data_IF_250027847383
#
_entry.id   IF_250027847383
#
_cell.length_a   1.000
_cell.length_b   1.000
_cell.length_c   1.000
_cell.angle_alpha   90.00
_cell.angle_beta   90.00
_cell.angle_gamma   90.00
#
_symmetry.space_group_name_H-M   'P 1'
#
loop_
_entity.id
_entity.type
_entity.pdbx_description
1 polymer ?
#
# COMPACT_ATOMS: atom_id res chain seq x y z
N UNK A 1 -4.89 -9.06 39.54
CA UNK A 1 -3.83 -9.15 39.69
C UNK A 1 -4.11 -10.20 37.85
N UNK A 2 -4.16 -9.90 37.15
CA UNK A 2 -4.40 -10.69 35.74
C UNK A 2 -2.79 -10.22 34.97
N UNK A 3 -1.45 -10.74 34.70
CA UNK A 3 -1.02 -10.54 34.07
C UNK A 3 -1.11 -11.74 32.57
N UNK A 4 -0.92 -10.32 31.31
CA UNK A 4 -0.52 -10.67 30.59
C UNK A 4 -0.01 -12.04 29.56
N UNK A 5 -0.74 -13.07 28.95
CA UNK A 5 -0.03 -14.45 28.68
C UNK A 5 -0.05 -14.03 27.47
N UNK A 6 0.17 -12.61 26.63
CA UNK A 6 -0.62 -12.59 25.31
C UNK A 6 1.12 -12.13 24.51
N UNK A 7 1.78 -11.58 25.24
CA UNK A 7 2.97 -11.20 24.68
C UNK A 7 4.76 -12.12 24.46
N UNK A 8 3.79 -13.06 25.20
CA UNK A 8 5.04 -14.10 25.29
C UNK A 8 4.83 -14.78 23.56
N UNK A 9 3.72 -15.41 22.70
CA UNK A 9 3.42 -16.22 21.73
C UNK A 9 4.21 -15.11 20.37
N UNK A 10 3.72 -13.51 20.56
CA UNK A 10 4.29 -12.66 19.41
C UNK A 10 5.61 -12.35 18.99
N UNK A 11 6.54 -12.40 20.49
CA UNK A 11 7.82 -12.06 20.65
C UNK A 11 8.14 -13.72 19.71
N UNK A 12 8.04 -15.13 20.11
CA UNK A 12 8.12 -16.18 19.31
C UNK A 12 8.44 -16.12 18.36
N UNK A 13 7.16 -15.62 17.41
CA UNK A 13 6.45 -15.78 16.07
C UNK A 13 7.63 -14.80 15.46
N UNK A 14 7.93 -13.72 15.40
CA UNK A 14 9.04 -12.37 15.08
C UNK A 14 10.31 -13.37 15.03
N UNK A 15 10.71 -13.81 15.96
CA UNK A 15 11.82 -14.48 16.35
C UNK A 15 12.48 -15.24 15.64
N UNK A 16 11.46 -16.66 15.23
CA UNK A 16 10.79 -17.38 14.35
C UNK A 16 11.67 -17.52 13.09
N UNK A 17 10.44 -16.20 12.60
CA UNK A 17 10.82 -15.40 11.46
C UNK A 17 12.22 -14.58 10.88
N UNK A 18 12.49 -14.00 12.11
CA UNK A 18 14.13 -14.08 11.61
C UNK A 18 14.95 -14.84 11.34
N UNK A 19 15.11 -16.09 12.22
CA UNK A 19 15.68 -17.00 12.29
C UNK A 19 15.84 -17.52 10.84
N UNK A 20 14.62 -17.92 10.12
CA UNK A 20 14.29 -18.66 9.07
C UNK A 20 15.29 -18.06 7.54
N UNK A 21 15.14 -16.69 7.66
CA UNK A 21 15.63 -15.39 6.80
C UNK A 21 17.13 -15.72 6.78
N UNK A 22 17.69 -15.47 7.73
CA UNK A 22 19.07 -16.01 8.34
C UNK A 22 19.51 -17.14 7.75
N UNK A 23 18.34 -18.39 8.27
CA UNK A 23 19.57 -19.61 7.14
C UNK A 23 19.32 -19.82 6.25
N UNK A 24 18.42 -19.27 5.59
CA UNK A 24 18.29 -19.40 3.77
C UNK A 24 19.02 -18.48 3.38
N UNK A 25 19.76 -17.31 3.65
CA UNK A 25 21.09 -16.93 3.36
C UNK A 25 22.32 -17.46 3.14
N UNK A 26 22.62 -17.79 4.58
CA UNK A 26 23.91 -18.66 4.58
C UNK A 26 24.24 -19.98 4.25
N UNK A 27 22.94 -21.23 3.41
CA UNK A 27 23.21 -21.90 3.38
C UNK A 27 23.45 -21.90 1.55
N UNK A 28 23.61 -20.89 0.92
CA UNK A 28 23.91 -20.63 -0.77
C UNK A 28 25.34 -20.39 -0.98
N UNK A 29 26.28 -20.61 0.50
CA UNK A 29 27.41 -20.22 0.40
C UNK A 29 28.69 -21.71 0.36
N UNK A 30 27.83 -22.72 0.34
CA UNK A 30 28.82 -24.19 0.61
C UNK A 30 28.53 -25.42 -0.15
N UNK A 31 28.47 -24.91 -2.04
CA UNK A 31 28.61 -25.89 -2.50
C UNK A 31 30.25 -25.76 -2.97
N UNK A 32 30.79 -26.60 -2.66
CA UNK A 32 32.15 -26.91 -2.70
C UNK A 32 32.86 -27.09 -4.22
N UNK A 33 33.29 -26.34 -4.82
CA UNK A 33 34.21 -26.66 -6.15
C UNK A 33 34.71 -27.60 -6.16
N UNK A 34 34.77 -28.78 -6.68
CA UNK A 34 34.58 -30.10 -7.34
C UNK A 34 35.86 -29.41 -8.55
N UNK A 35 36.75 -29.42 -8.64
CA UNK A 35 37.78 -29.09 -9.80
C UNK A 35 38.08 -30.35 -10.32
N UNK A 36 37.42 -30.49 -11.22
CA UNK A 36 38.00 -31.39 -12.42
C UNK A 36 38.31 -30.85 -13.71
N UNK A 37 39.81 -30.80 -13.13
CA UNK A 37 40.76 -30.19 -13.97
C UNK A 37 40.83 -30.71 -15.43
N UNK A 38 40.22 -30.33 -16.70
CA UNK A 38 40.50 -30.68 -18.68
C UNK A 38 41.10 -29.77 -18.64
N UNK A 39 41.80 -30.04 -19.48
CA UNK A 39 43.30 -28.97 -20.29
C UNK A 39 42.38 -28.26 -21.62
N UNK A 40 41.84 -27.42 -21.60
CA UNK A 40 41.28 -26.44 -22.55
C UNK A 40 40.25 -26.10 -22.81
N UNK A 41 39.82 -25.16 -21.21
CA UNK A 41 38.69 -24.71 -21.42
C UNK A 41 38.69 -23.39 -21.47
N UNK A 42 40.38 -22.65 -21.03
CA UNK A 42 40.60 -21.37 -20.44
C UNK A 42 40.16 -20.00 -21.27
N UNK A 43 39.53 -20.27 -22.51
CA UNK A 43 38.68 -19.02 -23.13
C UNK A 43 37.20 -18.82 -22.87
N UNK A 44 36.61 -20.05 -22.21
CA UNK A 44 34.92 -19.83 -22.00
C UNK A 44 34.95 -19.19 -20.90
N UNK A 45 35.49 -19.02 -19.18
CA UNK A 45 35.83 -18.86 -18.25
C UNK A 45 35.27 -17.13 -17.76
N UNK A 46 35.55 -16.49 -18.88
CA UNK A 46 34.90 -14.48 -18.94
C UNK A 46 33.62 -14.95 -19.63
N UNK A 47 33.05 -15.12 -20.11
CA UNK A 47 31.83 -15.25 -20.65
C UNK A 47 30.96 -15.37 -20.34
N UNK A 48 30.96 -16.54 -19.06
CA UNK A 48 29.59 -17.09 -18.26
C UNK A 48 29.48 -16.15 -17.58
N UNK A 49 30.54 -15.66 -16.77
CA UNK A 49 30.19 -14.16 -15.57
C UNK A 49 29.33 -13.20 -16.02
N UNK A 50 29.77 -12.71 -17.39
CA UNK A 50 29.42 -11.54 -17.97
C UNK A 50 27.54 -12.09 -18.41
N UNK A 51 27.71 -12.96 -19.03
CA UNK A 51 26.54 -13.86 -19.44
C UNK A 51 25.28 -13.56 -17.74
N UNK A 52 25.57 -14.53 -16.87
CA UNK A 52 25.45 -14.43 -15.52
C UNK A 52 25.11 -12.93 -14.98
N UNK A 53 26.12 -12.40 -14.96
CA UNK A 53 25.59 -11.09 -14.39
C UNK A 53 24.73 -10.18 -15.14
N UNK A 54 24.47 -10.23 -16.15
CA UNK A 54 23.67 -9.13 -17.62
C UNK A 54 22.65 -10.07 -17.17
N UNK A 55 22.10 -11.10 -16.86
CA UNK A 55 20.77 -11.98 -16.71
C UNK A 55 20.49 -11.37 -15.29
N UNK A 56 21.05 -11.84 -14.12
CA UNK A 56 20.71 -11.22 -13.21
C UNK A 56 20.15 -9.71 -12.82
N UNK A 57 20.83 -8.93 -13.64
CA UNK A 57 20.09 -7.78 -14.31
C UNK A 57 18.61 -7.41 -14.86
N UNK A 58 18.83 -8.03 -15.66
CA UNK A 58 17.97 -7.96 -16.67
C UNK A 58 16.21 -8.75 -15.59
N UNK A 59 16.51 -9.57 -14.85
CA UNK A 59 15.80 -10.08 -13.76
C UNK A 59 15.35 -9.48 -12.73
N UNK A 60 16.50 -8.68 -12.13
CA UNK A 60 16.06 -7.87 -11.07
C UNK A 60 15.59 -6.34 -11.03
N UNK A 61 15.46 -5.99 -12.58
CA UNK A 61 14.91 -4.78 -12.86
C UNK A 61 13.69 -4.98 -12.90
N UNK A 62 13.02 -6.13 -13.66
CA UNK A 62 11.18 -5.93 -13.17
C UNK A 62 11.05 -6.33 -11.88
N UNK A 63 11.73 -7.12 -11.08
CA UNK A 63 11.10 -7.28 -10.09
C UNK A 63 11.43 -6.50 -8.72
N UNK A 64 12.48 -5.20 -9.23
CA UNK A 64 12.21 -3.95 -8.60
C UNK A 64 11.18 -3.27 -8.56
N UNK A 65 10.74 -3.05 -10.04
CA UNK A 65 9.67 -2.08 -10.56
C UNK A 65 8.25 -3.36 -10.20
N UNK A 66 8.17 -4.17 -10.20
CA UNK A 66 6.80 -4.97 -9.63
C UNK A 66 6.76 -4.56 -8.43
N UNK A 67 7.74 -4.49 -7.34
CA UNK A 67 7.89 -4.27 -5.81
C UNK A 67 7.48 -2.98 -5.58
N UNK A 68 8.02 -2.08 -6.19
CA UNK A 68 7.74 -0.44 -5.78
C UNK A 68 5.90 -0.39 -6.48
N UNK A 69 5.70 -0.71 -7.64
CA UNK A 69 4.16 -0.99 -8.17
C UNK A 69 3.24 -1.61 -7.10
N UNK A 70 3.36 -2.36 -6.46
CA UNK A 70 2.65 -3.31 -5.05
C UNK A 70 2.61 -2.31 -3.84
N UNK A 71 3.59 -1.44 -3.80
CA UNK A 71 4.10 -0.98 -2.50
C UNK A 71 3.47 0.39 -2.53
N UNK A 72 3.08 1.16 -4.05
CA UNK A 72 2.30 2.33 -4.69
C UNK A 72 0.90 1.72 -4.07
N UNK A 73 0.11 1.01 -5.08
CA UNK A 73 -0.86 0.06 -4.83
C UNK A 73 -1.50 -0.29 -2.98
N UNK A 74 -0.47 -0.67 -2.52
CA UNK A 74 -0.69 -0.54 -1.12
C UNK A 74 -1.02 0.36 -0.61
N UNK A 75 -0.11 1.47 -0.37
CA UNK A 75 -0.36 3.20 0.11
C UNK A 75 -1.61 3.39 -0.23
N UNK A 76 -2.05 3.26 -1.75
CA UNK A 76 -2.78 3.92 -1.96
C UNK A 76 -4.56 3.62 -1.21
N UNK A 77 -4.14 2.37 -1.05
CA UNK A 77 -5.48 1.81 -0.49
C UNK A 77 -5.32 1.84 0.76
N UNK A 78 -4.53 2.27 1.87
CA UNK A 78 -4.85 1.98 3.08
C UNK A 78 -4.81 3.84 3.07
N UNK A 79 -4.33 4.94 2.16
CA UNK A 79 -4.92 6.01 2.42
C UNK A 79 -6.02 6.02 2.12
N UNK A 80 -7.26 5.59 0.94
CA UNK A 80 -7.95 5.77 1.11
C UNK A 80 -9.04 5.15 1.99
N UNK A 81 -9.12 4.29 2.42
CA UNK A 81 -9.79 3.74 3.32
C UNK A 81 -9.93 4.81 4.88
N UNK A 82 -8.30 5.15 5.05
CA UNK A 82 -8.24 6.28 6.16
C UNK A 82 -8.79 7.36 5.91
N UNK A 83 -8.87 8.25 5.05
CA UNK A 83 -9.43 9.14 4.22
C UNK A 83 -10.96 9.08 4.67
N UNK A 84 -11.98 7.63 3.84
CA UNK A 84 -12.85 7.93 4.05
C UNK A 84 -13.64 7.81 5.74
N UNK A 85 -12.58 7.02 6.52
CA UNK A 85 -13.22 6.96 7.82
C UNK A 85 -13.20 7.92 8.51
N UNK A 86 -11.80 8.78 8.36
CA UNK A 86 -11.65 10.07 9.20
C UNK A 86 -12.84 10.83 8.51
N UNK A 87 -12.73 11.28 7.26
CA UNK A 87 -14.35 12.12 6.67
C UNK A 87 -15.69 11.74 6.87
N UNK A 88 -16.05 10.90 7.50
CA UNK A 88 -17.19 10.03 7.92
C UNK A 88 -17.47 10.51 9.81
N UNK A 89 -16.08 10.33 10.22
CA UNK A 89 -16.40 10.66 11.23
C UNK A 89 -16.44 12.28 11.83
N UNK A 90 -15.52 12.97 10.83
CA UNK A 90 -15.51 14.29 10.87
C UNK A 90 -16.59 14.58 10.48
N UNK A 91 -17.50 14.15 9.33
CA UNK A 91 -18.59 15.21 8.96
C UNK A 91 -19.83 14.95 10.14
N UNK A 92 -19.85 13.53 10.39
CA UNK A 92 -20.88 13.52 11.86
C UNK A 92 -20.84 14.25 13.60
N UNK A 93 -19.52 14.88 13.33
CA UNK A 93 -19.31 15.72 14.72
C UNK A 93 -19.64 17.46 14.20
N UNK A 94 -20.06 17.72 12.99
CA UNK A 94 -20.36 18.88 12.50
C UNK A 94 -21.92 19.58 13.02
N UNK A 95 -22.43 20.79 12.82
CA UNK A 95 -23.62 20.84 13.34
C UNK A 95 -24.31 21.32 11.97
N UNK A 96 -23.30 21.79 11.13
CA UNK A 96 -24.39 22.32 9.62
C UNK A 96 -24.33 21.74 8.65
N UNK A 97 -24.64 21.22 7.37
CA UNK A 97 -23.73 20.27 6.29
C UNK A 97 -23.01 20.83 5.77
N UNK A 98 -22.82 22.09 5.69
CA UNK A 98 -21.92 22.92 4.49
C UNK A 98 -20.62 22.79 5.33
N UNK A 99 -20.34 23.25 6.41
CA UNK A 99 -19.45 23.33 7.54
C UNK A 99 -19.11 21.82 7.58
N UNK A 100 -19.85 20.69 7.43
CA UNK A 100 -19.62 19.51 7.94
C UNK A 100 -18.53 18.84 6.15
N UNK A 101 -19.05 19.20 5.31
CA UNK A 101 -18.65 18.71 3.76
C UNK A 101 -17.21 19.68 3.95
N UNK A 102 -17.28 21.01 3.60
CA UNK A 102 -15.91 21.17 4.04
C UNK A 102 -15.15 20.70 5.07
N UNK A 103 -15.26 20.14 6.34
CA UNK A 103 -14.50 19.75 6.93
C UNK A 103 -14.29 18.02 7.24
N UNK A 104 -15.29 17.26 6.43
CA UNK A 104 -14.67 16.20 5.76
C UNK A 104 -13.61 16.08 4.65
N UNK A 105 -13.50 16.93 3.63
CA UNK A 105 -13.14 17.42 2.50
C UNK A 105 -11.57 17.56 2.76
N UNK A 106 -11.09 18.77 4.19
CA UNK A 106 -9.81 18.58 4.30
C UNK A 106 -9.57 17.46 5.21
N UNK A 107 -10.19 17.02 5.42
CA UNK A 107 -9.37 15.65 6.37
C UNK A 107 -9.11 14.42 5.55
N UNK A 108 -9.79 14.18 4.51
CA UNK A 108 -9.64 13.88 3.14
C UNK A 108 -7.89 14.65 2.81
N UNK A 109 -8.35 15.73 2.27
CA UNK A 109 -7.14 16.42 1.46
C UNK A 109 -5.65 15.63 2.66
N UNK A 110 -5.96 15.88 4.10
CA UNK A 110 -4.75 15.63 4.92
C UNK A 110 -4.54 14.35 4.88
N UNK A 111 -5.26 13.22 4.63
CA UNK A 111 -4.89 12.13 4.83
C UNK A 111 -4.17 11.53 3.96
N UNK A 112 -4.98 12.23 2.41
CA UNK A 112 -4.05 11.47 1.42
C UNK A 112 -2.79 11.96 0.85
N UNK A 113 -2.27 13.23 1.49
CA UNK A 113 -1.16 13.85 1.64
C UNK A 113 -0.12 13.32 2.82
N UNK A 114 -0.77 12.53 3.13
CA UNK A 114 -0.12 11.65 4.58
C UNK A 114 0.65 10.97 3.73
N UNK A 115 -0.13 9.99 2.77
CA UNK A 115 0.50 8.90 2.08
C UNK A 115 0.81 9.63 0.84
N UNK A 116 1.16 10.90 -0.06
CA UNK A 116 2.01 11.17 -0.84
C UNK A 116 1.38 11.08 -2.05
N UNK A 117 -0.53 10.87 -1.55
CA UNK A 117 -1.23 11.43 -2.88
C UNK A 117 -2.08 12.65 -3.46
N UNK A 118 -1.98 13.27 -4.80
CA UNK A 118 -2.32 14.41 -4.67
C UNK A 118 -3.56 14.56 -4.14
N UNK A 119 -4.29 15.46 -3.96
CA UNK A 119 -5.58 15.87 -3.63
C UNK A 119 -6.86 15.53 -5.04
N UNK A 120 -6.07 16.38 -6.58
CA UNK A 120 -6.71 16.60 -8.20
C UNK A 120 -7.20 15.12 -8.16
N UNK A 121 -6.48 14.21 -8.22
CA UNK A 121 -6.25 12.66 -8.62
C UNK A 121 -7.89 11.75 -7.54
N UNK A 122 -8.48 12.33 -6.51
CA UNK A 122 -9.37 12.43 -5.78
C UNK A 122 -10.82 12.64 -5.86
N UNK A 123 -11.63 11.53 -5.57
CA UNK A 123 -13.18 11.92 -5.97
C UNK A 123 -13.85 11.71 -4.48
N UNK A 124 -14.55 12.50 -3.73
CA UNK A 124 -15.53 12.61 -2.73
C UNK A 124 -16.99 12.43 -3.03
N UNK A 125 -17.56 10.89 -2.40
CA UNK A 125 -19.47 11.39 -2.91
C UNK A 125 -19.52 10.81 -1.10
N UNK A 126 -20.40 12.24 -0.78
CA UNK A 126 -21.51 11.78 0.37
C UNK A 126 -22.33 11.34 -0.13
N UNK A 127 -23.32 10.12 0.83
CA UNK A 127 -24.82 9.46 0.55
C UNK A 127 -25.25 9.79 1.74
N UNK A 128 -25.84 9.93 1.98
CA UNK A 128 -27.28 9.45 3.08
C UNK A 128 -28.59 9.11 3.18
N UNK A 129 -28.62 8.07 4.18
CA UNK A 129 -30.09 7.34 4.12
C UNK A 129 -31.57 8.05 4.96
N UNK A 130 -31.01 9.43 4.96
CA UNK A 130 -32.15 10.62 4.97
C UNK A 130 -31.86 11.74 4.19
N UNK A 131 -32.96 12.68 4.47
CA UNK A 131 -32.89 13.84 3.50
C UNK A 131 -31.87 14.57 4.42
N UNK A 132 -32.16 14.72 5.66
CA UNK A 132 -31.27 15.83 6.82
C UNK A 132 -30.32 14.54 6.87
N UNK A 133 -28.94 15.18 6.47
CA UNK A 133 -27.85 13.70 7.02
C UNK A 133 -27.39 14.13 8.57
N UNK A 134 -27.49 14.64 9.25
CA UNK A 134 -27.41 15.39 10.23
C UNK A 134 -28.15 15.20 11.12
N UNK A 135 -29.55 14.55 10.62
CA UNK A 135 -30.38 14.46 11.81
C UNK A 135 -29.62 12.77 12.73
N UNK A 136 -30.42 12.92 13.93
CA UNK A 136 -30.14 11.98 14.90
C UNK A 136 -30.62 10.78 14.42
N UNK A 137 -29.70 9.73 14.61
CA UNK A 137 -29.74 8.47 14.20
C UNK A 137 -29.33 8.23 12.41
N UNK A 138 -29.09 9.04 12.09
CA UNK A 138 -28.89 9.27 10.18
C UNK A 138 -27.92 8.36 10.35
N UNK A 139 -27.58 7.80 8.68
CA UNK A 139 -26.54 7.28 8.65
C UNK A 139 -25.66 7.78 7.09
N UNK A 140 -24.22 8.51 7.94
CA UNK A 140 -24.06 9.23 6.38
C UNK A 140 -22.07 7.94 6.30
N UNK A 141 -22.68 7.82 4.26
CA UNK A 141 -22.19 7.10 4.21
C UNK A 141 -20.39 8.01 3.04
N UNK A 142 -19.45 8.08 3.35
CA UNK A 142 -18.48 8.59 2.65
C UNK A 142 -17.96 7.67 1.75
N UNK A 143 -17.77 8.18 0.42
CA UNK A 143 -16.66 7.48 -0.69
C UNK A 143 -15.76 8.16 -1.07
N UNK A 144 -14.39 7.78 -0.72
CA UNK A 144 -13.34 8.38 -1.45
C UNK A 144 -13.01 6.99 -2.67
N UNK A 145 -13.01 8.01 -3.53
CA UNK A 145 -12.03 7.43 -4.97
C UNK A 145 -10.50 8.09 -5.03
N UNK A 146 -9.44 7.40 -5.54
CA UNK A 146 -8.41 7.98 -6.08
C UNK A 146 -8.06 6.99 -6.80
N UNK A 147 -7.08 7.39 -8.14
CA UNK A 147 -6.30 7.52 -9.31
C UNK A 147 -4.70 7.07 -9.02
N UNK A 148 -4.49 5.89 -8.75
CA UNK A 148 -3.09 6.22 -8.43
C UNK A 148 -2.36 6.22 -9.42
N UNK A 149 -1.42 7.01 -10.41
CA UNK A 149 0.02 6.46 -10.93
C UNK A 149 0.68 5.68 -10.94
N UNK A 150 1.18 4.63 -12.04
CA UNK A 150 2.21 3.44 -11.92
C UNK A 150 3.53 4.45 -12.48
N UNK A 151 4.53 3.79 -11.66
CA UNK A 151 5.30 4.63 -11.66
C UNK A 151 6.37 4.82 -13.08
N UNK A 152 6.91 4.88 -13.62
CA UNK A 152 7.95 4.54 -14.49
C UNK A 152 7.38 3.79 -15.87
N UNK A 153 5.87 4.19 -16.04
CA UNK A 153 5.44 4.35 -17.31
C UNK A 153 5.41 5.41 -18.62
N UNK A 154 6.97 5.29 -19.09
CA UNK A 154 7.04 6.74 -20.53
C UNK A 154 5.80 6.63 -21.00
N UNK A 155 5.54 5.75 -21.76
CA UNK A 155 4.27 5.62 -22.36
C UNK A 155 2.79 5.45 -22.19
N UNK A 156 2.69 5.40 -20.49
CA UNK A 156 1.27 5.46 -20.16
C UNK A 156 0.20 6.67 -20.71
N UNK A 157 0.29 7.96 -20.95
CA UNK A 157 -0.09 8.55 -21.50
C UNK A 157 -0.94 7.74 -22.78
N UNK A 158 0.09 7.53 -23.79
CA UNK A 158 0.13 7.24 -24.99
C UNK A 158 -0.83 5.26 -24.92
N UNK A 159 -0.98 4.85 -24.28
CA UNK A 159 -1.42 3.10 -23.78
C UNK A 159 -2.96 3.20 -23.15
N UNK A 160 -3.26 4.60 -22.41
CA UNK A 160 -4.24 4.67 -21.67
C UNK A 160 -4.08 3.76 -20.44
N UNK A 161 -3.13 2.96 -19.89
CA UNK A 161 -2.86 2.15 -19.00
C UNK A 161 -2.92 3.06 -17.77
N UNK A 162 -4.64 3.08 -17.23
CA UNK A 162 -4.92 3.96 -16.52
C UNK A 162 -4.28 3.37 -15.30
N UNK A 163 -3.67 4.22 -14.20
CA UNK A 163 -3.32 3.87 -12.78
C UNK A 163 -4.25 3.05 -12.29
N UNK A 164 -3.93 2.33 -11.27
CA UNK A 164 -5.18 1.48 -10.52
C UNK A 164 -6.01 2.46 -9.77
N UNK A 165 -7.04 2.21 -10.13
CA UNK A 165 -8.32 3.01 -9.33
C UNK A 165 -8.72 1.90 -8.34
N UNK A 166 -8.58 3.29 -7.22
CA UNK A 166 -8.77 2.99 -5.38
C UNK A 166 -9.91 3.77 -4.98
N UNK A 167 -11.05 2.76 -4.13
CA UNK A 167 -12.02 3.19 -3.72
C UNK A 167 -12.65 2.03 -2.30
N UNK A 168 -12.56 3.56 -1.78
CA UNK A 168 -13.00 3.06 -0.02
C UNK A 168 -14.61 3.85 -0.06
N UNK A 169 -15.11 3.06 1.32
CA UNK A 169 -16.19 3.75 1.78
C UNK A 169 -16.63 3.57 3.33
N UNK A 170 -16.87 4.50 4.05
CA UNK A 170 -17.05 4.40 5.58
C UNK A 170 -18.13 4.79 5.95
N UNK A 171 -19.63 4.45 6.69
CA UNK A 171 -20.53 4.62 7.37
C UNK A 171 -20.56 5.30 8.73
N UNK A 172 -20.92 6.22 8.58
CA UNK A 172 -21.02 6.93 10.34
C UNK A 172 -22.48 7.38 10.82
N UNK A 173 -22.86 6.52 12.03
CA UNK A 173 -24.67 7.46 12.54
C UNK A 173 -23.93 8.67 13.11
N UNK A 174 -25.02 9.48 13.35
CA UNK A 174 -25.16 10.78 14.07
C UNK A 174 -25.28 10.65 15.07
N UNK A 175 -24.87 11.10 16.09
CA UNK A 175 -25.29 10.82 17.34
C UNK A 175 -26.41 10.99 17.90
N UNK A 176 -27.13 10.95 18.68
CA UNK A 176 -28.86 11.03 19.16
C UNK A 176 -28.36 12.47 20.42
N UNK A 177 -27.44 13.07 20.64
CA UNK A 177 -27.16 13.86 21.52
C UNK A 177 -25.82 14.88 21.18
N UNK A 178 -26.45 15.67 19.79
CA UNK A 178 -25.37 16.51 19.34
C UNK A 178 -25.76 18.17 19.47
#
# INVERSE_FOLDING_TARGET
>A
MQTSRGDTRRSLLVAFRLRLSVAFCLRAESAGTATIYAPGQEAQKGNATVEFTFLALLLMVPVVYFMVTVSQIQGGSFAVVGAADQAAKVFVTQRDPVSARIAAERSVLVALKDHGHEFEKASITFECDRESCLAAGATVTVTVRLDVSLPLMPFGDVLQLHASRLSASASQVVGRYQ
#
